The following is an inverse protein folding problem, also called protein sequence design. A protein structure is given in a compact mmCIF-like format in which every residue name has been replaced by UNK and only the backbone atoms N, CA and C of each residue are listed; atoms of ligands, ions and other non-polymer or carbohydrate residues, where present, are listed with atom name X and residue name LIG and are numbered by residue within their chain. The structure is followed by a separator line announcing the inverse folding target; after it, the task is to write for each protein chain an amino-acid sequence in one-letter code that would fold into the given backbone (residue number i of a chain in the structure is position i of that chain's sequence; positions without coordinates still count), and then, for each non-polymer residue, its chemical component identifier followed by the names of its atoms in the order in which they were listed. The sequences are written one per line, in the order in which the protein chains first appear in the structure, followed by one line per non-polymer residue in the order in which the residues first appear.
data_IF_749062788482
#
_entry.id   IF_749062788482
#
_cell.length_a   1.000
_cell.length_b   1.000
_cell.length_c   1.000
_cell.angle_alpha   90.00
_cell.angle_beta   90.00
_cell.angle_gamma   90.00
#
_symmetry.space_group_name_H-M   'P 1'
#
loop_
_entity.id
_entity.type
_entity.pdbx_description
1 polymer ?
#
# COMPACT_ATOMS: atom_id res chain seq x y z
N UNK A 1 7.67 -1.04 25.98
CA UNK A 1 7.49 0.37 26.04
C UNK A 1 5.93 0.24 26.83
N UNK A 2 5.44 1.38 27.66
CA UNK A 2 4.60 1.71 28.97
C UNK A 2 3.37 2.75 28.16
N UNK A 3 2.09 2.38 27.90
CA UNK A 3 1.00 3.18 27.62
C UNK A 3 0.41 3.63 28.31
N UNK A 4 -0.09 5.12 28.55
CA UNK A 4 -0.71 5.65 29.94
C UNK A 4 -1.47 6.82 29.26
N UNK A 5 -2.85 5.90 29.68
CA UNK A 5 -4.67 6.02 29.22
C UNK A 5 -5.04 7.47 29.73
N UNK A 6 -4.73 8.46 29.19
CA UNK A 6 -5.54 9.84 29.71
C UNK A 6 -7.24 9.96 29.50
N UNK A 7 -7.62 8.75 28.60
CA UNK A 7 -9.01 8.21 28.81
C UNK A 7 -9.40 7.09 28.36
N UNK A 8 -9.82 6.13 28.72
CA UNK A 8 -10.04 4.98 28.98
C UNK A 8 -9.79 4.30 30.13
N UNK A 9 -10.01 2.83 29.72
CA UNK A 9 -9.45 1.97 30.90
C UNK A 9 -8.46 1.15 30.54
N UNK A 10 -7.25 0.82 30.97
CA UNK A 10 -6.30 0.24 30.71
C UNK A 10 -6.54 -1.74 30.86
N UNK A 11 -7.34 -1.67 31.78
CA UNK A 11 -8.08 -3.02 32.07
C UNK A 11 -9.09 -3.61 31.35
N UNK A 12 -9.84 -2.81 30.48
CA UNK A 12 -11.15 -2.71 29.50
C UNK A 12 -10.82 -1.91 28.65
N UNK A 13 -9.65 -2.30 27.83
CA UNK A 13 -9.89 -1.32 26.72
C UNK A 13 -10.24 -1.15 25.72
N UNK A 14 -11.17 -0.34 24.57
CA UNK A 14 -12.09 -0.47 23.44
C UNK A 14 -11.80 -1.17 22.37
N UNK A 15 -10.64 -1.32 22.14
CA UNK A 15 -10.45 -2.13 21.03
C UNK A 15 -9.91 -0.62 19.88
N UNK A 16 -9.88 0.38 20.22
CA UNK A 16 -9.88 1.57 19.53
C UNK A 16 -9.20 3.08 20.23
N UNK A 17 -8.16 3.69 19.62
CA UNK A 17 -7.63 4.82 20.26
C UNK A 17 -7.35 5.66 19.77
N UNK A 18 -7.04 6.81 19.90
CA UNK A 18 -5.75 7.90 19.40
C UNK A 18 -4.58 7.83 20.30
N UNK A 19 -3.67 7.69 19.57
CA UNK A 19 -2.69 7.39 20.28
C UNK A 19 -1.77 8.57 19.90
N UNK A 20 -1.03 8.90 21.11
CA UNK A 20 -0.45 10.29 20.96
C UNK A 20 1.27 10.29 21.18
N UNK A 21 1.48 11.47 20.90
CA UNK A 21 3.10 11.09 20.93
C UNK A 21 4.13 12.42 21.43
N UNK A 22 4.64 12.58 22.24
CA UNK A 22 4.86 14.46 22.37
C UNK A 22 7.04 14.05 21.89
N UNK A 23 7.39 14.87 21.39
CA UNK A 23 9.28 15.29 20.91
C UNK A 23 9.38 16.33 22.05
N UNK A 24 10.40 15.99 23.15
CA UNK A 24 11.26 17.03 23.82
C UNK A 24 11.93 18.03 23.18
N UNK A 25 12.20 18.04 21.72
CA UNK A 25 13.34 19.40 21.38
C UNK A 25 11.72 20.30 20.66
N UNK A 26 10.45 19.60 20.61
CA UNK A 26 9.07 20.10 19.67
C UNK A 26 8.06 20.22 20.55
N UNK A 27 8.33 20.79 21.86
CA UNK A 27 7.11 20.42 23.40
C UNK A 27 5.64 20.69 22.75
N UNK A 28 5.64 22.16 21.52
CA UNK A 28 4.47 22.51 21.08
C UNK A 28 3.57 21.52 20.16
N UNK A 29 4.71 20.42 19.45
CA UNK A 29 3.90 19.48 18.57
C UNK A 29 3.84 17.86 19.22
N UNK A 30 2.62 17.84 19.20
CA UNK A 30 1.81 16.34 18.85
C UNK A 30 1.80 15.72 18.00
N UNK A 31 2.11 14.38 18.19
CA UNK A 31 2.04 13.57 16.74
C UNK A 31 1.36 12.53 17.01
N UNK A 32 0.09 12.29 16.41
CA UNK A 32 -0.75 11.40 16.88
C UNK A 32 -0.90 10.53 15.29
N UNK A 33 -1.51 8.94 15.69
CA UNK A 33 -2.19 7.92 14.97
C UNK A 33 -3.21 7.07 15.50
N UNK A 34 -4.09 6.78 14.44
CA UNK A 34 -4.85 5.84 15.03
C UNK A 34 -4.80 4.21 15.15
N UNK A 35 -4.91 3.68 16.40
CA UNK A 35 -4.78 2.44 16.48
C UNK A 35 -6.31 1.53 16.57
N UNK A 36 -6.19 0.42 15.96
CA UNK A 36 -7.55 -0.30 16.18
C UNK A 36 -6.72 -1.75 16.33
N UNK A 37 -7.40 -2.43 17.37
CA UNK A 37 -7.26 -3.87 17.17
C UNK A 37 -9.11 -4.54 17.18
N UNK A 38 -8.50 -5.58 16.18
CA UNK A 38 -9.62 -6.41 15.52
C UNK A 38 -10.05 -7.43 16.40
N UNK A 39 -11.84 -6.73 16.85
CA UNK A 39 -11.76 -8.42 17.65
C UNK A 39 -12.44 -9.63 17.31
N UNK A 40 -12.16 -10.09 15.97
CA UNK A 40 -12.24 -11.56 15.40
C UNK A 40 -10.63 -11.52 14.52
N UNK A 41 -10.44 -12.72 14.71
CA UNK A 41 -9.59 -13.06 14.14
C UNK A 41 -9.33 -12.70 12.23
N UNK A 42 -8.84 -12.32 11.51
CA UNK A 42 -8.93 -11.54 10.29
C UNK A 42 -7.80 -12.18 9.62
N UNK A 43 -7.83 -13.25 9.00
CA UNK A 43 -6.90 -13.23 7.81
C UNK A 43 -6.88 -12.67 6.51
N UNK A 44 -6.73 -11.67 6.79
CA UNK A 44 -6.75 -10.94 5.66
C UNK A 44 -5.97 -10.82 4.16
N UNK A 45 -5.39 -12.31 3.47
CA UNK A 45 -5.03 -12.78 2.99
C UNK A 45 -6.15 -13.25 2.17
N UNK A 46 -6.66 -13.96 2.73
CA UNK A 46 -8.26 -14.51 2.30
C UNK A 46 -9.16 -13.22 1.57
N UNK A 47 -8.85 -11.90 2.30
CA UNK A 47 -9.15 -10.73 1.51
C UNK A 47 -9.07 -9.69 0.47
N UNK A 48 -7.69 -10.70 0.45
CA UNK A 48 -6.06 -9.60 -0.71
C UNK A 48 -6.86 -10.43 -1.57
N UNK A 49 -6.76 -10.10 -2.86
CA UNK A 49 -6.82 -10.42 -4.33
C UNK A 49 -5.25 -10.83 -4.56
N UNK A 50 -5.47 -11.86 -4.84
CA UNK A 50 -3.94 -13.20 -5.48
C UNK A 50 -2.62 -12.25 -6.04
N UNK A 51 -3.31 -10.65 -7.05
CA UNK A 51 -2.30 -9.79 -7.29
C UNK A 51 -2.02 -8.93 -6.84
N UNK A 52 -2.28 -8.98 -5.38
CA UNK A 52 -1.58 -7.63 -4.45
C UNK A 52 -0.90 -8.28 -3.22
N UNK A 53 -0.94 -9.71 -3.42
CA UNK A 53 0.27 -10.25 -2.39
C UNK A 53 1.72 -10.69 -2.78
N UNK A 54 1.98 -10.14 -3.80
CA UNK A 54 3.54 -10.01 -4.16
C UNK A 54 3.71 -8.36 -3.75
N UNK A 55 2.76 -7.62 -3.94
CA UNK A 55 3.06 -5.93 -3.82
C UNK A 55 3.27 -4.95 -2.32
N UNK A 56 2.61 -6.57 -1.30
CA UNK A 56 1.91 -6.10 -0.18
C UNK A 56 3.57 -6.75 0.69
N UNK A 57 4.39 -7.18 0.17
CA UNK A 57 5.63 -7.72 0.50
C UNK A 57 5.86 -8.06 2.21
N UNK A 58 6.64 -8.61 2.83
CA UNK A 58 6.49 -8.98 4.30
C UNK A 58 5.25 -8.63 5.09
N UNK A 59 4.57 -7.68 4.63
CA UNK A 59 3.75 -7.18 5.94
C UNK A 59 2.92 -8.63 6.40
N UNK A 60 2.79 -8.71 7.80
CA UNK A 60 2.51 -9.76 8.70
C UNK A 60 0.78 -9.94 8.36
N UNK A 61 0.26 -9.88 7.24
CA UNK A 61 -1.22 -9.63 6.33
C UNK A 61 -1.91 -11.05 7.47
N UNK A 62 -1.32 -12.09 7.61
CA UNK A 62 -1.85 -13.15 8.00
C UNK A 62 -2.49 -13.49 9.84
N UNK A 63 -2.06 -12.02 10.69
CA UNK A 63 -2.00 -11.58 11.46
C UNK A 63 -2.31 -10.29 11.81
N UNK A 64 -3.41 -9.57 10.81
CA UNK A 64 -3.34 -8.14 11.14
C UNK A 64 -4.62 -7.97 12.56
N UNK A 65 -4.30 -8.09 13.69
CA UNK A 65 -5.35 -8.60 14.59
C UNK A 65 -4.99 -7.14 15.64
N UNK A 66 -4.26 -6.13 14.91
CA UNK A 66 -4.01 -4.93 15.28
C UNK A 66 -3.09 -3.97 13.92
N UNK A 67 -3.80 -2.63 14.01
CA UNK A 67 -2.62 -2.38 13.26
C UNK A 67 -3.04 -0.50 13.73
N UNK A 68 -1.92 0.12 13.17
CA UNK A 68 -2.24 2.13 13.24
C UNK A 68 -2.37 2.46 11.92
N UNK A 69 -2.84 3.65 11.96
CA UNK A 69 -3.24 4.36 10.77
C UNK A 69 -3.52 5.91 11.36
N UNK A 70 -2.76 6.48 10.72
CA UNK A 70 -1.81 6.62 9.09
C UNK A 70 -0.55 5.62 9.98
N UNK A 71 0.52 4.56 9.67
CA UNK A 71 1.27 4.02 9.91
C UNK A 71 2.97 4.86 10.65
N UNK A 72 3.09 6.34 10.25
CA UNK A 72 3.48 6.92 10.60
C UNK A 72 2.79 8.45 11.82
N UNK A 73 2.85 8.38 12.44
CA UNK A 73 2.24 9.50 13.26
C UNK A 73 2.41 10.91 12.74
N UNK A 74 1.49 11.58 12.39
CA UNK A 74 1.26 12.79 12.14
C UNK A 74 1.04 13.84 12.93
N UNK A 75 1.36 15.13 12.68
CA UNK A 75 1.67 16.43 13.62
C UNK A 75 -0.31 16.67 13.56
N UNK A 76 -0.40 16.75 15.08
CA UNK A 76 -2.07 17.58 15.11
C UNK A 76 -1.39 18.97 16.10
N UNK A 77 -2.46 19.75 15.65
CA UNK A 77 -2.36 21.09 16.72
C UNK A 77 -2.38 21.23 18.50
N UNK A 78 -3.47 19.94 18.96
CA UNK A 78 -2.74 20.21 20.54
C UNK A 78 -3.38 18.60 20.94
N UNK A 79 -2.78 18.77 22.03
CA UNK A 79 -3.40 17.40 23.02
C UNK A 79 -5.12 17.73 22.99
N UNK A 80 -5.63 18.56 23.35
CA UNK A 80 -6.98 19.03 23.51
C UNK A 80 -7.69 18.53 22.42
N UNK A 81 -7.05 18.82 21.38
CA UNK A 81 -8.43 18.46 20.32
C UNK A 81 -8.28 16.95 20.20
N UNK A 82 -7.17 15.97 20.53
CA UNK A 82 -7.08 14.69 20.43
C UNK A 82 -8.59 14.15 21.48
N UNK A 83 -8.65 14.94 23.07
CA UNK A 83 -9.10 14.66 24.27
C UNK A 83 -10.75 14.68 23.53
N UNK A 84 -10.90 16.41 22.63
CA UNK A 84 -12.26 16.31 22.00
C UNK A 84 -13.02 15.05 21.50
N UNK A 85 -12.06 14.69 20.24
CA UNK A 85 -12.46 13.68 19.45
C UNK A 85 -12.04 12.59 20.32
N UNK A 86 -11.95 11.92 21.00
CA UNK A 86 -11.80 10.71 21.45
C UNK A 86 -13.31 10.63 22.87
N UNK A 87 -13.31 12.08 23.38
CA UNK A 87 -15.11 11.62 23.90
C UNK A 87 -16.27 11.71 22.56
N UNK A 88 -16.14 12.10 21.95
CA UNK A 88 -16.94 12.31 20.74
C UNK A 88 -17.35 11.11 19.82
N UNK A 89 -16.21 10.39 19.94
CA UNK A 89 -15.99 8.61 19.55
C UNK A 89 -15.90 7.67 20.11
N UNK A 90 -16.09 8.64 21.11
CA UNK A 90 -16.17 7.07 22.77
C UNK A 90 -14.43 6.38 22.58
N UNK A 91 -13.24 6.85 22.27
CA UNK A 91 -12.32 6.04 22.10
C UNK A 91 -11.57 6.08 23.28
N UNK A 92 -10.65 5.22 23.23
CA UNK A 92 -9.42 5.58 23.97
C UNK A 92 -8.47 6.51 23.46
N UNK A 93 -7.65 7.34 24.95
CA UNK A 93 -6.81 8.44 24.95
C UNK A 93 -5.97 7.79 25.34
N UNK A 94 -4.79 7.33 24.21
CA UNK A 94 -3.67 7.07 24.93
C UNK A 94 -1.86 7.85 24.71
N UNK A 95 -1.56 8.09 25.57
CA UNK A 95 0.01 8.61 25.35
C UNK A 95 1.08 7.55 25.54
N UNK A 96 1.96 7.81 23.94
CA UNK A 96 2.56 6.58 23.85
C UNK A 96 4.11 7.12 24.15
N UNK A 97 4.58 8.09 25.01
CA UNK A 97 5.62 8.46 25.62
C UNK A 97 6.23 10.00 24.62
N UNK A 98 8.18 10.19 24.54
CA UNK A 98 9.00 10.77 24.02
C UNK A 98 9.09 10.06 22.39
N UNK A 99 8.55 10.29 21.71
CA UNK A 99 9.59 10.00 20.05
C UNK A 99 10.18 11.05 19.44
N UNK A 100 11.48 10.21 18.45
CA UNK A 100 12.08 11.39 17.34
C UNK A 100 11.10 11.66 16.41
N UNK A 101 11.39 12.93 16.44
CA UNK A 101 10.73 13.37 15.12
C UNK A 101 11.58 13.67 13.44
N UNK A 102 12.49 13.15 13.82
CA UNK A 102 13.82 13.53 12.76
C UNK A 102 13.75 12.06 11.66
N UNK A 103 13.04 11.01 12.38
CA UNK A 103 13.01 9.47 11.60
C UNK A 103 12.09 8.63 11.66
N UNK A 104 11.38 8.80 10.19
CA UNK A 104 10.13 8.26 10.14
C UNK A 104 10.31 6.77 10.31
N UNK A 105 11.51 6.25 9.81
CA UNK A 105 11.19 4.70 10.51
C UNK A 105 11.28 4.62 11.82
N UNK A 106 12.01 5.49 12.46
CA UNK A 106 11.49 5.14 14.26
C UNK A 106 10.41 5.34 14.17
N UNK A 107 10.02 6.60 13.88
CA UNK A 107 8.43 6.86 14.27
C UNK A 107 7.37 5.38 13.84
N UNK A 108 7.53 4.86 12.86
CA UNK A 108 6.62 3.84 12.08
C UNK A 108 7.01 2.61 13.52
N UNK A 109 8.14 2.32 13.64
CA UNK A 109 8.43 1.27 14.60
C UNK A 109 7.92 1.84 16.40
N UNK A 110 8.14 3.23 16.55
CA UNK A 110 7.50 3.29 17.72
C UNK A 110 6.22 3.05 17.90
N UNK A 111 5.45 3.66 16.72
CA UNK A 111 4.08 2.88 16.74
C UNK A 111 3.34 1.91 16.61
N UNK A 112 4.33 0.97 15.64
CA UNK A 112 4.23 -0.60 16.03
C UNK A 112 4.54 -0.84 17.31
N UNK A 113 5.48 -0.43 17.87
CA UNK A 113 5.74 -1.10 19.09
C UNK A 113 4.21 -0.88 20.05
N UNK A 114 3.90 0.76 20.17
CA UNK A 114 2.37 1.10 20.74
C UNK A 114 1.17 0.01 20.42
N UNK A 115 1.32 0.06 19.15
CA UNK A 115 -0.13 -1.44 19.05
C UNK A 115 0.18 -2.54 19.43
N UNK A 116 1.24 -3.07 19.25
CA UNK A 116 1.88 -4.52 19.92
C UNK A 116 1.20 -4.44 21.27
N UNK A 117 1.37 -3.54 22.08
CA UNK A 117 1.40 -3.32 23.76
C UNK A 117 -0.48 -2.57 23.78
N UNK A 118 -0.74 -2.17 23.20
CA UNK A 118 -2.60 -2.16 23.25
C UNK A 118 -3.52 -2.98 22.81
N UNK A 119 -2.95 -4.05 22.21
CA UNK A 119 -3.56 -5.07 21.19
C UNK A 119 -3.61 -6.27 22.09
N UNK A 120 -2.07 -6.05 23.11
CA UNK A 120 -1.77 -7.26 24.23
C UNK A 120 -3.30 -6.84 25.33
N UNK A 121 -3.20 -5.59 25.84
CA UNK A 121 -4.11 -5.25 27.12
C UNK A 121 -5.61 -5.78 26.30
N UNK A 122 -5.72 -5.56 25.47
CA UNK A 122 -7.36 -5.78 24.46
C UNK A 122 -7.46 -7.65 24.38
N UNK A 123 -6.45 -8.16 24.44
CA UNK A 123 -6.59 -9.61 24.48
C UNK A 123 -6.64 -10.04 25.63
N UNK A 124 -6.09 -9.15 26.76
CA UNK A 124 -6.14 -10.09 28.20
C UNK A 124 -7.34 -9.55 28.83
N UNK A 125 -8.03 -8.72 28.54
CA UNK A 125 -9.71 -8.11 29.03
C UNK A 125 -10.64 -8.95 27.84
N UNK A 126 -10.12 -9.60 26.77
CA UNK A 126 -11.27 -10.38 26.16
C UNK A 126 -11.25 -11.64 26.65
N UNK A 127 -9.82 -12.12 27.21
CA UNK A 127 -9.86 -13.46 28.12
C UNK A 127 -10.13 -13.57 29.25
N UNK A 128 -10.01 -12.38 29.87
CA UNK A 128 -10.50 -11.98 31.23
C UNK A 128 -12.13 -12.00 31.47
N UNK A 129 -12.65 -12.06 30.12
CA UNK A 129 -14.45 -12.14 30.04
C UNK A 129 -14.81 -12.79 29.44
N UNK A 130 -13.98 -13.87 28.55
CA UNK A 130 -13.84 -15.34 27.75
C UNK A 130 -14.34 -16.24 28.70
N UNK A 131 -15.17 -16.45 29.88
CA UNK A 131 -15.63 -17.44 30.00
C UNK A 131 -17.34 -17.98 29.46
N UNK A 132 -16.68 -19.14 28.39
CA UNK A 132 -18.39 -19.27 27.84
C UNK A 132 -18.32 -18.90 26.19
N UNK A 133 -17.29 -19.21 25.40
CA UNK A 133 -17.28 -19.60 23.70
C UNK A 133 -16.73 -20.62 23.72
N UNK A 134 -15.85 -21.12 24.10
CA UNK A 134 -14.82 -22.71 24.04
C UNK A 134 -16.11 -23.53 23.63
N UNK A 135 -16.80 -23.46 24.53
CA UNK A 135 -18.08 -24.96 23.97
C UNK A 135 -19.08 -25.08 23.21
N UNK A 136 -19.45 -23.95 21.97
CA UNK A 136 -20.26 -23.71 21.46
C UNK A 136 -19.62 -23.82 19.79
N UNK A 137 -18.28 -23.81 19.61
CA UNK A 137 -17.72 -24.59 18.20
C UNK A 137 -17.04 -26.18 18.70
N UNK A 138 -17.31 -26.85 19.77
CA UNK A 138 -16.86 -27.65 19.76
C UNK A 138 -18.74 -28.49 19.79
N UNK A 139 -19.25 -27.79 20.27
CA UNK A 139 -20.90 -29.04 19.88
C UNK A 139 -21.32 -28.78 18.74
N UNK A 140 -20.83 -27.89 17.62
CA UNK A 140 -21.08 -28.30 16.10
C UNK A 140 -20.25 -28.93 15.12
N UNK A 141 -18.27 -29.57 15.96
CA UNK A 141 -17.87 -30.40 15.52
C UNK A 141 -18.40 -31.67 15.80
N UNK A 142 -18.86 -32.47 16.38
CA UNK A 142 -19.43 -33.30 16.96
C UNK A 142 -20.87 -33.87 16.48
N UNK A 143 -21.61 -33.03 15.91
CA UNK A 143 -22.89 -33.22 15.13
C UNK A 143 -22.67 -33.86 13.21
N UNK A 144 -21.45 -32.95 12.54
CA UNK A 144 -20.81 -33.48 11.61
C UNK A 144 -20.04 -34.34 11.12
N UNK A 145 -19.26 -34.93 12.51
CA UNK A 145 -18.57 -36.10 12.41
C UNK A 145 -19.40 -37.82 12.17
N UNK A 146 -20.30 -37.74 11.91
CA UNK A 146 -21.14 -38.67 12.54
C UNK A 146 -21.50 -39.01 10.88
N UNK A 147 -21.73 -38.10 9.78
CA UNK A 147 -22.39 -38.90 8.47
C UNK A 147 -21.59 -39.28 7.57
N UNK A 148 -20.40 -39.18 6.93
CA UNK A 148 -19.57 -39.45 6.01
C UNK A 148 -18.34 -40.72 6.26
N UNK A 149 -18.22 -41.65 6.33
CA UNK A 149 -17.26 -42.75 6.35
C UNK A 149 -17.07 -42.92 4.98
N UNK A 150 -15.70 -42.15 4.63
CA UNK A 150 -14.76 -42.63 3.15
C UNK A 150 -14.72 -43.65 2.18
N UNK A 151 -14.01 -43.78 1.29
CA UNK A 151 -12.52 -43.65 0.88
C UNK A 151 -13.07 -43.17 -0.63
N UNK A 152 -11.68 -42.61 -1.02
CA UNK A 152 -10.76 -43.19 -2.19
C UNK A 152 -9.96 -41.82 -2.78
N UNK A 153 -8.99 -41.92 -3.36
CA UNK A 153 -8.27 -41.42 -4.05
C UNK A 153 -8.75 -40.60 -5.62
N UNK A 154 -8.51 -39.43 -5.98
CA UNK A 154 -8.41 -39.47 -7.78
C UNK A 154 -7.14 -38.22 -7.57
N UNK A 155 -6.70 -37.99 -8.44
CA UNK A 155 -5.65 -37.37 -8.43
C UNK A 155 -6.18 -36.33 -9.44
N UNK A 156 -5.70 -35.41 -8.84
CA UNK A 156 -5.96 -33.61 -9.82
C UNK A 156 -5.31 -33.10 -10.66
N UNK A 157 -5.56 -32.76 -11.76
CA UNK A 157 -4.69 -32.35 -13.01
C UNK A 157 -4.72 -30.81 -12.54
N UNK A 158 -3.44 -30.54 -13.08
CA UNK A 158 -3.27 -29.27 -13.17
C UNK A 158 -3.80 -28.35 -13.57
N UNK A 159 -3.67 -27.22 -13.37
CA UNK A 159 -4.80 -26.07 -14.00
C UNK A 159 -4.20 -25.52 -15.21
N UNK A 160 -5.33 -25.59 -16.13
CA UNK A 160 -4.99 -24.15 -17.40
C UNK A 160 -4.31 -23.20 -16.85
N UNK A 161 -3.53 -22.14 -17.75
CA UNK A 161 -3.62 -20.47 -17.84
C UNK A 161 -4.97 -20.07 -17.33
N UNK A 162 -4.80 -19.49 -16.44
CA UNK A 162 -6.32 -17.98 -16.26
C UNK A 162 -5.73 -17.38 -16.88
N UNK A 163 -6.68 -15.82 -17.74
CA UNK A 163 -6.00 -15.20 -18.11
C UNK A 163 -5.43 -14.29 -16.97
N UNK A 164 -4.85 -13.30 -17.65
CA UNK A 164 -3.83 -12.79 -16.37
C UNK A 164 -4.60 -11.03 -16.01
N UNK A 165 -5.49 -10.67 -15.20
CA UNK A 165 -6.84 -9.71 -14.82
C UNK A 165 -5.48 -8.63 -13.77
N UNK A 166 -3.98 -8.88 -13.98
CA UNK A 166 -3.39 -8.19 -13.38
C UNK A 166 -3.42 -6.51 -14.32
N UNK A 167 -3.47 -6.33 -15.50
CA UNK A 167 -3.55 -5.15 -15.90
C UNK A 167 -4.94 -4.37 -15.77
N UNK A 168 -6.09 -5.27 -14.84
CA UNK A 168 -7.72 -4.52 -14.67
C UNK A 168 -6.92 -3.52 -13.01
N UNK A 169 -6.58 -4.24 -12.54
CA UNK A 169 -6.13 -3.67 -11.15
C UNK A 169 -5.22 -3.07 -11.36
N UNK A 170 -4.63 -2.43 -12.01
CA UNK A 170 -3.42 -1.38 -12.20
C UNK A 170 -4.60 0.03 -13.00
N UNK A 171 -5.69 -0.44 -13.77
CA UNK A 171 -6.39 0.69 -14.09
C UNK A 171 -7.40 1.19 -13.00
N UNK A 172 -7.53 0.77 -12.15
CA UNK A 172 -7.80 1.13 -10.48
C UNK A 172 -7.13 1.84 -10.35
N UNK A 173 -5.92 1.17 -10.08
CA UNK A 173 -4.59 2.16 -8.91
C UNK A 173 -4.28 3.67 -9.94
N UNK A 174 -4.40 3.40 -11.20
CA UNK A 174 -4.22 4.51 -11.75
C UNK A 174 -5.17 5.98 -11.89
N UNK A 175 -6.36 5.36 -11.70
CA UNK A 175 -7.32 6.64 -11.53
C UNK A 175 -7.11 7.28 -10.01
N UNK A 176 -6.55 6.58 -9.12
CA UNK A 176 -6.76 7.59 -7.65
C UNK A 176 -5.08 8.33 -7.84
N UNK A 177 -4.04 7.88 -8.54
CA UNK A 177 -2.72 8.80 -8.93
C UNK A 177 -2.86 10.04 -8.81
N UNK A 178 -1.78 11.01 -8.26
CA UNK A 178 -1.44 12.11 -9.23
C UNK A 178 -0.94 12.03 -10.53
N UNK A 179 -1.35 13.36 -10.91
CA UNK A 179 -0.09 13.08 -12.60
C UNK A 179 1.39 13.14 -12.50
N UNK A 180 2.18 13.70 -11.56
CA UNK A 180 3.91 13.56 -10.71
C UNK A 180 3.54 11.90 -11.01
N UNK A 181 2.86 11.34 -9.95
CA UNK A 181 2.64 9.82 -9.42
C UNK A 181 2.73 9.17 -10.66
N UNK A 182 1.76 9.14 -11.74
CA UNK A 182 1.58 8.53 -12.72
C UNK A 182 3.43 8.52 -13.88
N UNK A 183 3.89 9.59 -13.85
CA UNK A 183 4.64 9.84 -14.43
C UNK A 183 6.07 8.84 -14.26
N UNK A 184 5.86 9.05 -12.98
CA UNK A 184 7.43 8.29 -11.99
C UNK A 184 7.27 6.46 -12.38
N UNK A 185 5.68 6.28 -11.81
CA UNK A 185 5.49 5.04 -12.48
C UNK A 185 5.37 4.65 -13.78
N UNK A 186 5.37 5.61 -15.13
CA UNK A 186 5.64 5.62 -16.35
C UNK A 186 7.33 5.74 -16.12
N UNK A 187 7.81 5.72 -16.15
CA UNK A 187 9.48 5.74 -15.90
C UNK A 187 10.23 4.45 -15.50
N UNK A 188 9.40 4.17 -13.78
CA UNK A 188 9.73 2.78 -13.78
C UNK A 188 9.32 1.22 -15.13
N UNK A 189 8.19 1.58 -15.31
CA UNK A 189 7.65 0.66 -16.64
C UNK A 189 8.64 0.67 -17.91
N UNK A 190 9.18 2.03 -18.23
CA UNK A 190 10.15 2.00 -19.65
C UNK A 190 11.24 1.96 -18.99
N UNK A 191 11.79 1.30 -17.93
CA UNK A 191 12.94 1.13 -17.11
C UNK A 191 12.95 -0.96 -17.43
N UNK A 192 11.96 -1.27 -16.80
CA UNK A 192 11.46 -2.46 -16.92
C UNK A 192 11.60 -2.88 -18.77
N UNK A 193 10.92 -2.31 -19.16
CA UNK A 193 10.22 -2.76 -20.60
C UNK A 193 12.12 -2.46 -21.62
N UNK A 194 12.99 -1.70 -21.09
CA UNK A 194 14.36 -1.55 -21.78
C UNK A 194 15.26 -2.85 -21.27
N UNK A 195 14.77 -2.97 -19.81
CA UNK A 195 15.58 -4.13 -19.70
C UNK A 195 15.33 -5.16 -20.27
N UNK A 196 13.82 -5.82 -20.53
CA UNK A 196 12.93 -6.55 -21.02
C UNK A 196 13.42 -6.89 -22.90
N UNK A 197 13.38 -5.82 -23.52
CA UNK A 197 14.14 -5.52 -24.88
C UNK A 197 15.97 -5.71 -25.01
N UNK A 198 16.44 -5.10 -24.23
CA UNK A 198 17.75 -5.70 -24.03
C UNK A 198 17.89 -6.98 -23.93
N UNK A 199 17.45 -7.85 -23.19
CA UNK A 199 17.41 -8.47 -22.99
C UNK A 199 17.07 -10.11 -23.94
N UNK A 200 16.03 -9.16 -24.92
CA UNK A 200 15.46 -9.92 -26.12
C UNK A 200 14.42 -10.88 -25.70
N UNK A 201 13.63 -10.98 -24.57
CA UNK A 201 12.63 -11.33 -24.09
C UNK A 201 11.33 -10.47 -24.25
N UNK A 202 10.88 -11.17 -25.19
CA UNK A 202 9.30 -10.38 -25.94
C UNK A 202 8.71 -10.52 -25.52
N UNK A 203 8.53 -11.57 -24.65
CA UNK A 203 7.31 -12.14 -23.54
C UNK A 203 7.06 -10.79 -22.41
N UNK A 204 7.85 -10.70 -21.64
CA UNK A 204 7.96 -9.28 -20.92
C UNK A 204 8.11 -8.28 -21.27
N UNK A 205 8.85 -7.86 -22.64
CA UNK A 205 8.47 -6.61 -22.81
C UNK A 205 6.90 -6.09 -23.88
N UNK A 206 6.08 -7.52 -23.97
CA UNK A 206 4.67 -7.07 -24.88
C UNK A 206 4.11 -6.88 -23.36
N UNK A 207 4.27 -7.64 -22.17
CA UNK A 207 3.65 -7.33 -20.96
C UNK A 207 3.74 -6.14 -20.38
N UNK A 208 5.09 -5.81 -19.95
CA UNK A 208 5.22 -4.01 -19.93
C UNK A 208 4.36 -3.38 -20.25
N UNK A 209 4.86 -3.86 -21.90
CA UNK A 209 4.09 -2.70 -22.98
C UNK A 209 2.37 -2.66 -23.06
N UNK A 210 1.77 -3.68 -22.59
CA UNK A 210 0.58 -4.15 -22.10
C UNK A 210 0.16 -2.80 -20.87
N UNK A 211 0.65 -2.72 -19.62
CA UNK A 211 0.88 -2.21 -18.45
C UNK A 211 0.95 -0.97 -18.75
N UNK A 212 1.90 -0.22 -19.89
CA UNK A 212 2.12 1.52 -20.12
C UNK A 212 1.23 1.84 -21.09
N UNK A 213 0.24 1.08 -21.54
CA UNK A 213 -0.80 0.82 -22.21
C UNK A 213 -2.11 1.74 -21.57
N UNK A 214 -2.06 0.50 -20.67
CA UNK A 214 -3.08 1.17 -19.22
C UNK A 214 -3.00 1.70 -18.73
N UNK A 215 -1.31 2.77 -18.60
CA UNK A 215 -1.73 3.97 -17.73
C UNK A 215 -1.48 4.78 -18.70
N UNK A 216 -1.31 4.68 -19.97
CA UNK A 216 -1.74 5.62 -21.08
C UNK A 216 -2.76 5.89 -21.16
N UNK A 217 -4.09 5.43 -20.67
CA UNK A 217 -5.69 6.04 -20.59
C UNK A 217 -5.73 6.82 -19.66
N UNK A 218 -5.10 6.82 -18.63
CA UNK A 218 -5.03 7.85 -17.58
C UNK A 218 -4.07 8.93 -17.03
N UNK A 219 -3.65 9.64 -18.42
CA UNK A 219 -2.67 10.50 -18.96
C UNK A 219 -3.06 11.26 -19.79
N UNK A 220 -3.08 12.71 -20.13
CA UNK A 220 -3.03 13.45 -21.42
C UNK A 220 -2.90 13.21 -22.49
N UNK A 221 -3.59 13.37 -23.32
CA UNK A 221 -2.83 12.85 -24.78
C UNK A 221 -1.86 13.34 -24.97
N UNK A 222 -1.65 14.91 -24.90
CA UNK A 222 -0.44 15.64 -24.93
C UNK A 222 0.70 14.99 -24.52
N UNK A 223 0.97 13.95 -23.81
CA UNK A 223 1.89 13.36 -23.12
C UNK A 223 2.49 12.31 -24.58
N UNK A 224 1.82 12.05 -25.25
CA UNK A 224 2.35 10.91 -26.78
C UNK A 224 2.64 10.02 -25.61
N UNK A 225 2.23 9.07 -25.10
CA UNK A 225 3.03 7.85 -24.09
C UNK A 225 3.13 6.65 -25.44
N UNK A 226 1.90 6.50 -26.31
CA UNK A 226 2.34 5.56 -27.05
C UNK A 226 3.64 6.05 -28.09
N UNK A 227 4.04 7.28 -28.92
CA UNK A 227 5.30 7.37 -28.95
C UNK A 227 6.39 7.14 -28.52
N UNK A 228 6.53 7.56 -27.37
CA UNK A 228 7.48 7.11 -26.07
C UNK A 228 7.15 5.36 -26.11
N UNK A 229 6.21 4.80 -26.08
CA UNK A 229 6.32 3.48 -25.94
C UNK A 229 6.91 2.52 -27.15
N UNK A 230 6.64 3.10 -28.49
CA UNK A 230 7.29 2.66 -29.53
C UNK A 230 8.76 3.24 -29.90
N UNK A 231 9.02 3.80 -29.37
CA UNK A 231 10.65 4.31 -28.99
C UNK A 231 11.14 3.87 -28.39
N UNK A 232 10.48 2.60 -27.07
CA UNK A 232 11.40 1.79 -26.11
C UNK A 232 11.53 0.89 -26.24
N UNK A 233 10.44 0.42 -27.29
CA UNK A 233 10.55 -0.92 -28.03
C UNK A 233 12.10 -1.36 -28.96
N UNK A 234 12.75 -0.41 -28.82
CA UNK A 234 13.98 -0.20 -30.08
C UNK A 234 15.09 -0.30 -28.94
N UNK A 235 16.30 -1.30 -29.35
CA UNK A 235 17.62 -0.72 -28.27
C UNK A 235 18.47 -0.30 -29.38
N UNK A 236 18.29 0.36 -30.33
CA UNK A 236 19.22 1.52 -31.06
C UNK A 236 19.82 2.42 -30.03
N UNK A 237 20.68 3.33 -30.59
CA UNK A 237 20.81 4.32 -29.07
C UNK A 237 19.87 5.59 -29.92
N UNK A 238 19.81 5.79 -31.45
CA UNK A 238 18.32 6.24 -31.33
C UNK A 238 16.89 6.70 -30.82
N UNK A 239 16.66 5.26 -30.39
CA UNK A 239 15.30 4.83 -29.86
C UNK A 239 15.94 5.29 -28.54
N UNK A 240 16.43 5.14 -27.74
CA UNK A 240 17.03 4.95 -26.76
C UNK A 240 17.09 6.80 -26.23
N UNK A 241 17.54 7.80 -26.99
CA UNK A 241 17.65 9.03 -26.90
C UNK A 241 15.70 9.54 -27.28
N UNK A 242 15.30 8.96 -28.06
CA UNK A 242 13.99 9.49 -28.21
C UNK A 242 13.32 9.22 -26.97
N UNK A 243 13.05 8.20 -26.60
CA UNK A 243 12.46 7.63 -25.10
C UNK A 243 13.09 8.36 -23.86
N UNK A 244 14.17 8.47 -23.74
CA UNK A 244 14.57 9.82 -22.89
C UNK A 244 13.98 11.24 -23.11
N UNK A 245 13.96 11.53 -24.76
CA UNK A 245 13.44 13.29 -24.81
C UNK A 245 11.78 13.28 -25.02
N UNK A 246 11.20 12.19 -24.69
CA UNK A 246 9.63 12.18 -24.54
C UNK A 246 9.54 12.00 -23.11
N UNK A 247 10.11 10.76 -22.31
CA UNK A 247 9.72 11.14 -20.48
C UNK A 247 10.31 12.49 -20.14
N UNK A 248 11.07 12.96 -20.47
CA UNK A 248 11.67 14.20 -20.08
C UNK A 248 10.29 15.53 -20.28
N UNK A 249 10.16 14.98 -21.71
CA UNK A 249 9.05 16.68 -22.22
C UNK A 249 7.48 16.11 -21.50
N UNK A 250 7.18 14.90 -21.12
CA UNK A 250 5.81 14.26 -19.86
C UNK A 250 6.76 15.43 -18.76
N UNK A 251 7.69 15.04 -18.44
CA UNK A 251 7.85 15.51 -17.00
C UNK A 251 7.82 17.51 -16.87
N UNK A 252 8.34 18.08 -18.04
CA UNK A 252 8.19 19.53 -18.22
C UNK A 252 6.57 19.86 -18.42
N UNK A 253 5.92 18.97 -19.10
CA UNK A 253 4.55 19.48 -19.48
C UNK A 253 3.26 19.53 -18.00
N UNK A 254 4.01 17.98 -17.02
CA UNK A 254 3.40 18.09 -15.58
C UNK A 254 3.72 19.59 -14.85
N UNK A 255 4.76 19.70 -15.17
CA UNK A 255 5.67 21.07 -14.45
C UNK A 255 4.84 22.38 -14.60
N UNK A 256 3.92 22.32 -15.96
CA UNK A 256 3.58 23.37 -16.52
C UNK A 256 4.71 24.50 -17.22
N UNK A 257 5.57 23.82 -17.58
CA UNK A 257 6.72 24.10 -18.55
C UNK A 257 7.24 24.15 -19.86
N UNK A 258 6.06 25.00 -20.72
CA UNK A 258 5.36 24.37 -21.80
C UNK A 258 6.48 24.98 -22.79
N UNK A 259 7.09 25.74 -22.72
CA UNK A 259 8.60 26.05 -23.50
C UNK A 259 9.47 25.19 -23.50
N UNK A 260 9.83 24.63 -22.49
CA UNK A 260 11.15 23.81 -22.15
C UNK A 260 10.53 22.49 -22.52
N UNK A 261 9.44 21.75 -22.85
CA UNK A 261 8.52 20.97 -23.47
C UNK A 261 8.95 20.89 -24.56
N UNK A 262 8.21 22.25 -25.17
CA UNK A 262 8.55 22.76 -26.69
C UNK A 262 9.79 22.66 -27.49
N UNK A 263 10.78 22.68 -27.04
CA UNK A 263 12.11 22.69 -27.12
C UNK A 263 12.41 21.34 -27.47
N UNK A 264 12.25 20.09 -26.64
CA UNK A 264 12.30 19.11 -26.24
C UNK A 264 11.43 18.27 -27.73
N UNK A 265 10.57 18.59 -28.27
CA UNK A 265 9.53 18.66 -29.29
C UNK A 265 10.16 18.89 -30.36
N UNK A 266 10.94 19.81 -30.47
CA UNK A 266 12.12 20.40 -31.81
C UNK A 266 12.82 19.23 -31.70
N UNK A 267 13.24 19.01 -30.63
CA UNK A 267 14.66 17.86 -30.34
C UNK A 267 14.08 16.47 -31.01
N UNK A 268 13.04 15.92 -30.46
CA UNK A 268 12.55 14.63 -30.98
C UNK A 268 12.05 15.16 -32.68
N UNK A 269 11.66 15.64 -33.30
CA UNK A 269 11.65 16.06 -34.40
C UNK A 269 12.66 16.21 -35.16
N UNK A 270 13.48 16.49 -34.69
CA UNK A 270 15.04 16.84 -35.38
C UNK A 270 15.65 15.31 -35.37
N UNK A 271 15.57 14.64 -34.14
CA UNK A 271 16.14 13.39 -34.24
C UNK A 271 15.48 12.24 -34.93
N UNK A 272 14.34 12.18 -35.11
CA UNK A 272 13.15 11.65 -36.44
C UNK A 272 13.54 11.70 -37.90
N UNK A 273 13.96 12.96 -38.32
CA UNK A 273 14.88 12.98 -39.31
C UNK A 273 16.05 12.49 -39.97
N UNK A 274 16.81 12.42 -39.08
CA UNK A 274 17.66 11.80 -39.05
C UNK A 274 18.00 10.36 -39.41
N UNK A 275 18.68 10.17 -40.22
CA UNK A 275 18.40 8.72 -40.88
C UNK A 275 20.17 8.24 -40.46
#
# INVERSE_FOLDING_TARGET
MDLTFDQGDPQNPRGHALLYFRVDTEPDKVYATYVVTLPVKSDLTKYVPPFLASHLGNMPLTDLSAFAMPPVPEVVDSVAELERLSRVRGDDLVYGGSMFSFDLARMMETATEAVQVYSSLCSDALAMTGTQVEGAAEALGEELGQTLSSPASERVPEPEPEPDDSYNVNEVLYSFMSEPDKLSELSRLLGRLRFAVDGEDKAAADEVGEEINTLARHLPEEFKVGDLLDAARDNSDKSSQLAKLYIDRCFRLSAGDGEAAKELENQIHLLHTQD
#
